data_IF_477367580554
#
_entry.id   IF_477367580554
#
_cell.length_a   1.000
_cell.length_b   1.000
_cell.length_c   1.000
_cell.angle_alpha   90.00
_cell.angle_beta   90.00
_cell.angle_gamma   90.00
#
_symmetry.space_group_name_H-M   'P 1'
#
loop_
_entity.id
_entity.type
_entity.pdbx_description
1 polymer ?
#
# COMPACT_ATOMS: atom_id res chain seq x y z
N UNK A 1 24.12 -6.51 -22.04
CA UNK A 1 23.16 -7.18 -20.89
C UNK A 1 21.57 -7.24 -21.17
N UNK A 2 21.43 -7.41 -19.49
CA UNK A 2 20.03 -7.64 -19.65
C UNK A 2 19.19 -6.84 -20.07
N UNK A 3 19.14 -5.54 -20.41
CA UNK A 3 18.61 -4.90 -21.17
C UNK A 3 17.83 -4.80 -22.45
N UNK A 4 18.57 -5.97 -23.20
CA UNK A 4 18.36 -6.74 -24.59
C UNK A 4 17.14 -7.73 -24.52
N UNK A 5 17.05 -8.50 -23.22
CA UNK A 5 16.06 -9.57 -23.60
C UNK A 5 14.92 -8.86 -22.72
N UNK A 6 14.38 -7.80 -22.16
CA UNK A 6 13.75 -7.35 -22.12
C UNK A 6 12.46 -6.31 -22.59
N UNK A 7 13.43 -6.03 -23.49
CA UNK A 7 13.18 -5.37 -25.19
C UNK A 7 12.67 -6.37 -26.39
N UNK A 8 12.95 -7.63 -26.48
CA UNK A 8 12.64 -8.46 -27.40
C UNK A 8 11.88 -9.05 -26.52
N UNK A 9 11.56 -9.13 -25.37
CA UNK A 9 10.14 -9.98 -24.89
C UNK A 9 9.14 -8.91 -24.68
N UNK A 10 9.44 -7.76 -24.59
CA UNK A 10 8.35 -6.68 -25.30
C UNK A 10 7.74 -6.37 -26.22
N UNK A 11 9.03 -6.59 -27.15
CA UNK A 11 8.65 -6.11 -28.76
C UNK A 11 7.88 -7.66 -29.16
N UNK A 12 8.26 -8.84 -28.60
CA UNK A 12 7.81 -10.03 -29.21
C UNK A 12 6.06 -10.05 -28.65
N UNK A 13 6.02 -9.67 -27.32
CA UNK A 13 4.59 -9.63 -26.80
C UNK A 13 3.69 -8.32 -27.50
N UNK A 14 4.34 -7.27 -27.61
CA UNK A 14 3.32 -6.34 -28.52
C UNK A 14 3.29 -6.90 -29.97
N UNK A 15 4.43 -7.26 -30.67
CA UNK A 15 4.30 -7.93 -32.25
C UNK A 15 3.29 -8.95 -31.99
N UNK A 16 2.66 -10.18 -31.37
CA UNK A 16 1.80 -11.25 -31.29
C UNK A 16 0.73 -10.27 -30.96
N UNK A 17 0.53 -9.19 -30.31
CA UNK A 17 -1.18 -8.66 -29.79
C UNK A 17 -1.48 -8.21 -31.13
N UNK A 18 -0.32 -8.00 -32.19
CA UNK A 18 -0.74 -6.83 -33.34
C UNK A 18 -0.61 -7.42 -34.30
N UNK A 19 -0.10 -8.27 -34.58
CA UNK A 19 -0.41 -9.44 -35.60
C UNK A 19 -1.43 -9.74 -36.39
N UNK A 20 -2.71 -9.74 -35.44
CA UNK A 20 -3.79 -10.42 -35.02
C UNK A 20 -4.51 -10.06 -36.11
N UNK A 21 -5.05 -8.14 -36.31
CA UNK A 21 -5.98 -7.49 -36.56
C UNK A 21 -5.11 -6.20 -36.98
N UNK A 22 -4.72 -5.85 -38.57
CA UNK A 22 -3.94 -4.21 -38.70
C UNK A 22 -5.18 -3.82 -38.65
N UNK A 23 -5.02 -2.86 -38.02
CA UNK A 23 -5.96 -1.47 -37.77
C UNK A 23 -6.24 -1.46 -36.96
N UNK A 24 -6.90 -2.48 -35.94
CA UNK A 24 -7.43 -2.43 -34.94
C UNK A 24 -6.20 -1.37 -33.75
N UNK A 25 -6.38 -0.66 -33.11
CA UNK A 25 -6.27 -0.20 -32.01
C UNK A 25 -6.40 -1.41 -30.75
N UNK A 26 -5.66 -2.13 -30.32
CA UNK A 26 -5.75 -3.29 -29.42
C UNK A 26 -4.37 -2.37 -28.43
N UNK A 27 -5.18 -1.68 -27.24
CA UNK A 27 -4.13 -1.53 -25.74
C UNK A 27 -3.67 -2.23 -25.63
N UNK A 28 -2.55 -2.16 -25.59
CA UNK A 28 -1.42 -3.18 -24.71
C UNK A 28 -0.96 -2.61 -23.54
N UNK A 29 -1.95 -2.18 -22.83
CA UNK A 29 -1.68 -1.61 -21.45
C UNK A 29 -1.00 -2.38 -20.57
N UNK A 30 -1.84 -3.46 -20.63
CA UNK A 30 -2.14 -4.57 -19.21
C UNK A 30 -0.47 -5.12 -19.54
N UNK A 31 0.53 -5.64 -20.51
CA UNK A 31 1.61 -5.77 -20.90
C UNK A 31 2.93 -4.78 -20.61
N UNK A 32 2.25 -3.47 -20.84
CA UNK A 32 3.24 -2.33 -20.68
C UNK A 32 3.42 -2.10 -19.28
N UNK A 33 2.34 -2.13 -18.63
CA UNK A 33 2.43 -1.82 -17.04
C UNK A 33 3.03 -2.40 -16.66
N UNK A 34 3.53 -4.02 -16.65
CA UNK A 34 4.26 -5.16 -16.01
C UNK A 34 6.12 -4.90 -15.95
N UNK A 35 6.09 -4.09 -17.15
CA UNK A 35 7.36 -3.67 -17.63
C UNK A 35 7.96 -2.10 -17.64
N UNK A 36 6.85 -1.33 -17.07
CA UNK A 36 7.07 -0.07 -16.74
C UNK A 36 8.24 0.29 -15.83
N UNK A 37 8.75 -0.29 -15.27
CA UNK A 37 9.60 -0.03 -14.11
C UNK A 37 11.16 -0.72 -14.77
N UNK A 38 11.32 -1.30 -16.03
CA UNK A 38 12.57 -2.20 -16.38
C UNK A 38 12.64 -1.60 -17.94
N UNK A 39 11.87 -0.31 -17.94
CA UNK A 39 11.40 0.08 -19.31
C UNK A 39 11.53 1.26 -19.39
N UNK A 40 12.59 1.87 -19.87
CA UNK A 40 12.49 3.18 -20.49
C UNK A 40 12.72 2.62 -21.87
N UNK A 41 11.72 2.14 -22.96
CA UNK A 41 11.70 1.86 -24.08
C UNK A 41 10.76 2.35 -24.76
N UNK A 42 12.29 3.11 -25.68
CA UNK A 42 11.42 3.33 -27.00
C UNK A 42 11.55 2.10 -27.55
N UNK A 43 10.71 1.47 -28.16
CA UNK A 43 9.94 0.39 -28.97
C UNK A 43 8.96 1.04 -30.30
N UNK A 44 9.95 0.90 -31.11
CA UNK A 44 9.43 1.26 -32.32
C UNK A 44 9.28 0.44 -33.33
N UNK A 45 7.51 0.28 -33.00
CA UNK A 45 7.14 -0.73 -33.94
C UNK A 45 6.11 -0.29 -35.00
N UNK A 46 6.07 -0.63 -36.04
CA UNK A 46 5.61 -0.30 -37.03
C UNK A 46 4.07 -0.62 -37.43
N UNK A 47 3.05 -0.94 -37.19
CA UNK A 47 1.50 -1.25 -37.34
C UNK A 47 0.74 -0.72 -38.23
N UNK A 48 0.71 -0.70 -39.48
CA UNK A 48 0.04 0.09 -40.53
C UNK A 48 0.38 1.67 -40.47
N UNK A 49 1.88 1.49 -40.73
CA UNK A 49 2.61 2.84 -40.41
C UNK A 49 2.37 3.82 -39.40
N UNK A 50 1.23 2.76 -38.00
CA UNK A 50 1.39 3.60 -37.11
C UNK A 50 2.97 3.27 -36.16
N UNK A 51 3.17 4.26 -35.79
CA UNK A 51 4.55 3.77 -34.62
C UNK A 51 4.17 3.94 -33.57
N UNK A 52 4.31 3.45 -32.37
CA UNK A 52 4.08 2.78 -30.91
C UNK A 52 5.27 3.60 -30.30
N UNK A 53 5.28 4.53 -29.69
CA UNK A 53 6.42 4.65 -29.29
C UNK A 53 6.23 4.99 -27.23
N UNK A 54 6.85 4.35 -26.71
CA UNK A 54 7.10 4.21 -25.57
C UNK A 54 8.21 5.51 -24.69
N UNK A 55 7.63 6.85 -24.53
CA UNK A 55 8.73 7.81 -24.09
C UNK A 55 9.00 7.90 -22.79
N UNK A 56 8.04 7.75 -21.98
CA UNK A 56 8.52 7.04 -20.67
C UNK A 56 7.46 6.02 -19.92
N UNK A 57 7.67 5.71 -18.53
CA UNK A 57 7.05 4.56 -18.02
C UNK A 57 5.30 5.23 -17.88
N UNK A 58 5.19 6.35 -17.95
CA UNK A 58 3.83 6.88 -17.86
C UNK A 58 3.66 7.66 -18.89
N UNK A 59 3.29 7.56 -20.45
CA UNK A 59 3.27 7.69 -21.41
C UNK A 59 3.43 6.92 -22.76
N UNK A 60 2.23 6.21 -23.11
CA UNK A 60 2.26 5.56 -24.18
C UNK A 60 2.04 6.33 -25.58
N UNK A 61 2.76 6.68 -26.21
CA UNK A 61 2.13 7.82 -27.39
C UNK A 61 2.55 6.72 -28.72
N UNK A 62 1.29 6.37 -29.51
CA UNK A 62 0.94 6.48 -31.05
C UNK A 62 1.11 7.70 -31.84
N UNK A 63 2.68 7.53 -32.53
CA UNK A 63 2.10 8.14 -33.73
C UNK A 63 1.66 8.11 -34.44
N UNK A 64 0.34 8.64 -35.23
CA UNK A 64 -0.22 9.10 -36.09
C UNK A 64 -1.66 8.68 -35.67
N UNK A 65 -1.75 9.29 -34.34
CA UNK A 65 -3.25 9.34 -34.16
C UNK A 65 -4.35 8.97 -32.72
N UNK A 66 -3.99 8.34 -32.05
CA UNK A 66 -4.58 7.87 -30.84
C UNK A 66 -3.18 8.67 -29.69
N UNK A 67 -3.29 9.41 -28.67
CA UNK A 67 -2.22 9.39 -27.37
C UNK A 67 -3.51 8.73 -26.56
N UNK A 68 -3.16 7.98 -26.09
CA UNK A 68 -3.26 7.29 -24.76
C UNK A 68 -2.71 7.74 -23.69
N UNK A 69 -3.78 8.45 -23.27
CA UNK A 69 -3.48 9.03 -21.70
C UNK A 69 -3.68 8.02 -20.90
N UNK A 70 -2.20 7.65 -20.38
CA UNK A 70 -2.18 7.05 -19.24
C UNK A 70 -2.79 7.80 -17.46
N UNK A 71 -3.19 9.46 -17.59
CA UNK A 71 -3.35 9.89 -16.58
C UNK A 71 -3.63 8.98 -15.57
N UNK A 72 -4.58 8.40 -15.64
CA UNK A 72 -5.75 7.57 -14.21
C UNK A 72 -4.55 6.52 -13.51
N UNK A 73 -3.57 6.01 -14.71
CA UNK A 73 -2.65 4.79 -14.54
C UNK A 73 -1.12 5.31 -13.69
N UNK A 74 -0.37 7.06 -14.01
CA UNK A 74 0.31 7.12 -13.63
C UNK A 74 0.15 8.09 -12.31
N UNK A 75 -0.78 8.21 -11.61
CA UNK A 75 -0.97 9.08 -10.03
C UNK A 75 -1.22 7.91 -9.43
N UNK A 76 -1.06 6.36 -9.53
CA UNK A 76 -1.53 5.57 -8.78
C UNK A 76 -0.14 4.63 -8.28
N UNK A 77 0.39 4.71 -6.94
CA UNK A 77 1.53 4.10 -6.38
C UNK A 77 1.47 2.75 -6.67
N UNK A 78 2.19 2.09 -6.93
CA UNK A 78 2.16 0.38 -7.28
C UNK A 78 3.14 -0.36 -6.39
N UNK A 79 2.45 -1.75 -6.03
CA UNK A 79 3.48 -2.40 -5.33
C UNK A 79 3.66 -3.59 -6.27
N UNK A 80 5.08 -3.90 -5.66
CA UNK A 80 5.54 -5.22 -6.55
C UNK A 80 5.43 -6.64 -5.70
N UNK A 81 5.19 -7.81 -6.04
CA UNK A 81 5.15 -8.27 -5.31
C UNK A 81 6.28 -9.53 -5.31
N UNK A 82 7.37 -9.79 -4.61
CA UNK A 82 8.65 -10.77 -5.20
C UNK A 82 8.53 -11.94 -4.44
N UNK A 83 9.11 -13.03 -5.03
CA UNK A 83 9.47 -14.20 -4.16
C UNK A 83 10.34 -14.65 -4.52
N UNK A 84 10.97 -16.11 -4.15
CA UNK A 84 12.03 -16.89 -4.47
C UNK A 84 12.46 -17.26 -6.02
N UNK A 85 11.03 -17.17 -6.89
CA UNK A 85 10.42 -17.13 -8.34
C UNK A 85 10.64 -16.22 -8.59
N UNK A 86 10.68 -15.34 -8.66
CA UNK A 86 10.63 -13.50 -9.18
C UNK A 86 9.03 -13.32 -8.49
N UNK A 87 8.82 -11.90 -9.98
CA UNK A 87 7.50 -11.52 -9.78
C UNK A 87 6.01 -12.03 -9.59
N UNK A 88 5.38 -11.88 -8.25
CA UNK A 88 4.27 -12.71 -8.60
C UNK A 88 3.12 -11.85 -8.65
N UNK A 89 3.09 -10.64 -9.23
CA UNK A 89 2.11 -9.81 -8.92
C UNK A 89 2.26 -7.94 -8.87
N UNK A 90 1.61 -7.15 -9.45
CA UNK A 90 2.23 -5.75 -9.49
C UNK A 90 0.39 -5.15 -8.97
N UNK A 91 0.58 -4.49 -8.11
CA UNK A 91 -0.64 -4.17 -7.75
C UNK A 91 -0.92 -2.29 -6.61
N UNK A 92 -2.17 -1.80 -7.40
CA UNK A 92 -2.34 -0.57 -7.04
C UNK A 92 -2.45 -0.27 -5.70
N UNK A 93 -3.47 -1.63 -4.88
CA UNK A 93 -3.46 -1.66 -3.38
C UNK A 93 -2.84 -1.95 -2.22
N UNK A 94 -2.26 -1.48 -1.37
CA UNK A 94 -1.06 -1.87 -0.84
C UNK A 94 -1.44 -2.98 0.12
N UNK A 95 -2.76 -3.09 0.29
CA UNK A 95 -3.45 -4.71 1.30
C UNK A 95 -3.34 -5.75 0.45
N UNK A 96 -3.48 -5.52 -1.00
CA UNK A 96 -3.65 -6.64 -1.63
C UNK A 96 -2.20 -7.43 -2.18
N UNK A 97 -1.35 -6.22 -2.19
CA UNK A 97 -0.18 -7.50 -2.25
C UNK A 97 0.79 -7.43 -1.23
N UNK A 98 0.78 -6.78 -0.20
CA UNK A 98 0.53 -7.39 1.55
C UNK A 98 0.27 -9.23 1.57
N UNK A 99 -1.52 -8.73 1.34
CA UNK A 99 -1.69 -10.50 1.35
C UNK A 99 -0.86 -11.09 0.27
N UNK A 100 -0.90 -11.28 -0.53
CA UNK A 100 -0.53 -12.10 -1.61
C UNK A 100 1.04 -12.13 -1.39
N UNK A 101 2.33 -11.34 -0.65
CA UNK A 101 3.58 -11.33 -0.26
C UNK A 101 3.27 -12.35 0.81
N UNK A 102 2.56 -12.13 1.74
CA UNK A 102 1.86 -13.37 2.62
C UNK A 102 1.98 -14.80 2.56
N UNK A 103 1.02 -14.82 1.72
CA UNK A 103 0.52 -15.95 1.22
C UNK A 103 1.83 -17.18 0.77
N UNK A 104 2.37 -15.95 -0.37
CA UNK A 104 3.69 -16.59 -1.12
C UNK A 104 5.05 -15.75 -0.28
N UNK A 105 4.45 -16.03 0.40
CA UNK A 105 6.16 -16.07 1.70
C UNK A 105 7.47 -14.92 1.26
N UNK A 106 6.64 -13.93 0.04
CA UNK A 106 7.21 -12.97 -0.50
C UNK A 106 7.88 -11.56 0.31
N UNK A 107 7.77 -10.89 -0.75
CA UNK A 107 8.25 -9.33 -0.14
C UNK A 107 7.69 -8.31 -1.12
N UNK A 108 7.18 -6.97 -0.54
CA UNK A 108 6.95 -6.12 -1.50
C UNK A 108 7.46 -5.09 -1.01
N UNK A 109 7.47 -4.18 -2.55
CA UNK A 109 8.45 -2.78 -2.69
C UNK A 109 7.31 -2.16 -3.31
N UNK A 110 7.32 -0.63 -3.16
CA UNK A 110 6.79 0.40 -4.19
C UNK A 110 7.43 0.39 -5.50
N UNK A 111 7.05 1.32 -6.33
CA UNK A 111 7.70 1.94 -7.16
C UNK A 111 9.17 3.01 -6.84
N UNK A 112 9.61 3.21 -5.72
CA UNK A 112 10.88 3.94 -5.86
C UNK A 112 11.49 2.25 -5.56
N UNK A 113 11.19 0.79 -5.23
CA UNK A 113 12.32 -0.01 -4.80
C UNK A 113 12.18 -0.15 -3.27
N UNK A 114 11.33 0.75 -2.36
CA UNK A 114 11.86 0.84 -1.22
C UNK A 114 10.86 -0.43 -0.66
N UNK A 115 11.13 -1.25 0.39
CA UNK A 115 10.88 -2.13 1.36
C UNK A 115 9.35 -1.79 1.58
N UNK A 116 8.26 -2.07 1.60
CA UNK A 116 6.83 -2.16 1.97
C UNK A 116 6.30 -3.53 3.02
N UNK A 117 7.19 -4.06 2.83
CA UNK A 117 6.54 -5.01 3.66
C UNK A 117 7.54 -6.61 3.42
N UNK A 118 7.95 -7.30 4.38
CA UNK A 118 8.36 -8.28 4.44
C UNK A 118 8.24 -9.57 5.03
N UNK A 119 7.75 -10.17 4.74
CA UNK A 119 7.84 -12.04 5.54
C UNK A 119 9.21 -12.52 6.23
N UNK A 120 9.59 -12.19 7.51
CA UNK A 120 10.40 -12.83 8.54
C UNK A 120 10.15 -12.91 9.67
N UNK A 121 11.20 -13.19 10.24
CA UNK A 121 10.76 -13.26 12.47
C UNK A 121 10.82 -11.90 12.45
N UNK A 122 9.58 -12.13 13.46
CA UNK A 122 9.58 -10.19 13.82
C UNK A 122 10.06 -10.61 15.23
N UNK A 123 10.87 -9.35 15.45
CA UNK A 123 11.39 -9.16 16.69
C UNK A 123 10.14 -8.86 17.54
N UNK A 124 9.97 -9.88 18.79
CA UNK A 124 8.94 -9.09 20.08
C UNK A 124 8.93 -7.57 20.14
N UNK A 125 7.84 -6.79 20.49
CA UNK A 125 7.60 -5.62 20.99
C UNK A 125 6.75 -5.10 21.93
N UNK A 126 6.77 -5.16 23.19
CA UNK A 126 5.81 -5.10 23.99
C UNK A 126 4.95 -3.87 24.08
N UNK A 127 5.46 -2.61 23.83
CA UNK A 127 4.74 -1.29 23.49
C UNK A 127 5.45 -0.47 22.57
N UNK A 128 4.45 0.49 21.61
CA UNK A 128 5.11 1.62 21.01
C UNK A 128 5.13 2.78 22.15
N UNK A 129 6.43 3.21 22.62
CA UNK A 129 6.59 3.99 24.13
C UNK A 129 5.32 5.63 23.88
N UNK A 130 5.28 6.26 22.49
CA UNK A 130 4.70 7.24 22.06
C UNK A 130 3.35 7.40 22.24
N UNK A 131 2.58 5.98 21.98
CA UNK A 131 1.56 5.73 22.50
C UNK A 131 0.83 5.68 23.39
N UNK A 132 -0.10 6.69 23.72
CA UNK A 132 -0.50 7.02 25.29
C UNK A 132 -1.97 6.59 25.44
N UNK A 133 -2.44 6.03 26.62
CA UNK A 133 -3.91 5.90 27.16
C UNK A 133 -4.78 7.57 26.79
N UNK A 134 -5.47 7.59 25.81
CA UNK A 134 -6.77 8.59 25.74
C UNK A 134 -7.91 8.27 25.42
N UNK A 135 -8.73 8.95 26.32
CA UNK A 135 -10.31 7.93 26.21
C UNK A 135 -10.89 9.25 25.14
N UNK A 136 -11.81 8.82 24.45
CA UNK A 136 -13.27 9.91 23.73
C UNK A 136 -13.78 10.52 24.94
N UNK A 137 -13.90 11.73 23.63
CA UNK A 137 -14.64 13.13 24.71
C UNK A 137 -16.26 13.52 24.15
N UNK A 138 -16.66 14.48 24.34
CA UNK A 138 -18.26 14.84 23.76
C UNK A 138 -17.56 15.59 22.60
N UNK A 139 -16.15 15.77 22.55
CA UNK A 139 -15.74 16.60 21.16
C UNK A 139 -15.19 15.25 20.26
N UNK A 140 -14.53 14.37 20.92
CA UNK A 140 -13.75 13.08 20.19
C UNK A 140 -13.95 11.84 20.16
N UNK A 141 -14.40 11.30 19.00
CA UNK A 141 -14.56 10.19 18.45
C UNK A 141 -13.47 9.51 18.78
N UNK A 142 -13.35 8.02 18.81
CA UNK A 142 -12.37 7.37 18.95
C UNK A 142 -11.58 7.04 17.78
N UNK A 143 -11.82 7.61 16.58
CA UNK A 143 -11.18 7.31 15.27
C UNK A 143 -10.47 8.78 15.56
N UNK A 144 -10.90 10.04 16.01
CA UNK A 144 -10.16 11.38 16.05
C UNK A 144 -9.12 11.32 17.60
N UNK A 145 -9.65 10.52 18.54
CA UNK A 145 -8.02 9.84 19.02
C UNK A 145 -7.07 9.03 18.75
N UNK A 146 -7.55 7.61 18.22
CA UNK A 146 -6.23 7.70 17.25
C UNK A 146 -5.46 8.11 16.60
N UNK A 147 -6.48 9.17 15.37
CA UNK A 147 -5.60 10.05 14.35
C UNK A 147 -4.68 11.34 15.25
N UNK A 148 -5.08 11.41 16.05
CA UNK A 148 -4.51 12.18 17.03
C UNK A 148 -3.08 11.73 18.00
N UNK A 149 -3.12 10.71 17.92
CA UNK A 149 -1.92 9.86 18.71
C UNK A 149 -1.30 9.02 17.69
N UNK A 150 -1.56 8.79 16.68
CA UNK A 150 -0.83 8.60 15.41
C UNK A 150 0.35 9.70 14.80
N UNK A 151 -0.22 10.98 14.82
CA UNK A 151 0.33 11.79 14.63
C UNK A 151 1.16 12.74 15.63
N UNK A 152 0.42 12.53 17.07
CA UNK A 152 1.43 12.52 17.87
C UNK A 152 3.24 11.39 18.10
N UNK A 153 2.77 10.67 17.99
CA UNK A 153 3.54 9.83 17.51
C UNK A 153 5.07 9.94 16.66
N UNK A 154 4.40 10.30 15.32
CA UNK A 154 5.10 11.57 14.16
C UNK A 154 6.31 12.37 14.78
N UNK A 155 5.84 13.06 16.05
CA UNK A 155 6.15 14.25 16.44
C UNK A 155 5.04 15.36 15.83
N UNK A 156 4.14 15.11 15.66
CA UNK A 156 2.72 16.43 14.85
C UNK A 156 1.79 16.38 16.12
N UNK A 157 1.59 17.70 16.46
CA UNK A 157 0.45 18.07 17.16
C UNK A 157 -0.48 18.38 16.55
N UNK A 158 -1.58 17.89 16.33
CA UNK A 158 -3.09 18.22 15.71
C UNK A 158 -4.35 17.89 15.93
N UNK A 159 -5.11 18.35 15.89
CA UNK A 159 -6.77 17.81 16.47
C UNK A 159 -7.37 17.80 15.13
N UNK A 160 -7.15 16.75 14.67
CA UNK A 160 -8.08 15.61 13.43
C UNK A 160 -9.55 15.72 13.31
N UNK A 161 -10.39 16.60 14.32
CA UNK A 161 -11.67 16.35 14.77
C UNK A 161 -12.18 17.33 13.64
N UNK A 162 -11.72 18.25 13.34
CA UNK A 162 -12.12 19.31 12.52
C UNK A 162 -11.91 18.48 11.45
N UNK A 163 -11.06 18.06 10.87
CA UNK A 163 -10.67 17.79 9.36
C UNK A 163 -11.88 16.24 9.14
N UNK A 164 -12.13 15.44 10.09
CA UNK A 164 -13.26 14.57 9.89
C UNK A 164 -14.50 15.01 9.63
N UNK A 165 -14.46 16.04 10.36
CA UNK A 165 -15.96 16.94 10.40
C UNK A 165 -16.30 17.56 8.78
N UNK A 166 -15.03 17.68 8.24
CA UNK A 166 -15.11 18.45 6.69
C UNK A 166 -15.34 16.98 6.07
N UNK A 167 -15.53 15.79 6.32
CA UNK A 167 -15.43 14.37 5.83
C UNK A 167 -14.30 13.85 4.67
N UNK A 168 -13.43 14.48 5.72
CA UNK A 168 -11.58 13.67 5.07
C UNK A 168 -11.66 12.05 5.96
N UNK A 169 -11.25 11.69 4.89
CA UNK A 169 -11.01 10.26 5.36
C UNK A 169 -9.98 10.20 6.34
N UNK A 170 -9.31 9.16 6.66
CA UNK A 170 -8.27 9.15 7.94
C UNK A 170 -7.21 8.52 7.36
N UNK A 171 -6.89 8.18 5.92
CA UNK A 171 -5.65 8.09 4.81
C UNK A 171 -5.61 9.34 4.36
N UNK A 172 -6.34 10.65 3.86
CA UNK A 172 -6.26 11.62 3.80
C UNK A 172 -5.68 12.60 4.58
N UNK A 173 -6.23 12.59 5.65
CA UNK A 173 -5.71 13.07 6.94
C UNK A 173 -4.43 12.98 7.36
N UNK A 174 -4.11 11.59 7.38
CA UNK A 174 -2.58 11.34 7.50
C UNK A 174 -1.69 11.33 6.53
N UNK A 175 -2.03 11.70 4.85
CA UNK A 175 -1.42 11.81 3.62
C UNK A 175 -0.88 13.74 3.60
N UNK A 176 -1.98 14.25 4.23
CA UNK A 176 -1.70 15.77 4.20
C UNK A 176 -0.99 16.12 5.49
N UNK A 177 -0.90 15.39 6.64
CA UNK A 177 -0.07 15.91 7.62
C UNK A 177 1.51 15.16 8.17
N UNK A 178 1.65 14.08 7.28
CA UNK A 178 2.51 13.40 7.15
C UNK A 178 4.01 13.84 6.05
N UNK A 179 4.78 13.80 6.63
CA UNK A 179 5.91 13.88 5.48
C UNK A 179 7.04 13.26 5.43
N UNK A 180 7.38 12.53 4.48
CA UNK A 180 8.48 11.42 4.42
C UNK A 180 8.26 9.83 4.63
N UNK A 181 6.43 10.12 4.64
CA UNK A 181 5.81 8.78 5.03
C UNK A 181 4.73 8.29 3.35
N UNK A 182 4.59 6.86 3.26
CA UNK A 182 3.78 6.60 2.37
C UNK A 182 2.51 6.17 3.37
N UNK A 183 1.30 6.67 3.51
CA UNK A 183 0.22 6.21 4.21
C UNK A 183 -0.04 4.49 3.33
N UNK A 184 -0.63 3.86 3.91
CA UNK A 184 -1.08 2.06 3.59
C UNK A 184 -2.28 1.68 4.05
N UNK A 185 -3.12 1.59 3.12
CA UNK A 185 -4.37 1.31 3.14
C UNK A 185 -4.16 -1.18 3.46
N UNK A 186 -4.24 -1.04 4.16
CA UNK A 186 -4.13 -2.69 4.79
C UNK A 186 -5.31 -3.62 4.88
N UNK A 187 -6.36 -2.98 4.39
CA UNK A 187 -7.97 -3.82 4.47
C UNK A 187 -7.78 -4.73 3.81
N UNK A 188 -8.27 -5.90 4.61
CA UNK A 188 -8.27 -7.97 4.22
C UNK A 188 -6.67 -8.64 4.94
N UNK A 189 -5.96 -7.56 4.96
CA UNK A 189 -4.78 -7.94 5.84
C UNK A 189 -5.19 -8.81 7.32
N UNK A 190 -4.82 -9.86 7.37
CA UNK A 190 -4.50 -10.38 8.81
C UNK A 190 -3.80 -9.57 9.70
N UNK A 191 -3.86 -9.76 10.60
CA UNK A 191 -3.48 -9.20 11.94
C UNK A 191 -1.74 -9.30 12.47
N UNK A 192 -1.27 -10.61 11.98
CA UNK A 192 -0.21 -11.53 11.88
C UNK A 192 1.12 -10.40 10.50
N UNK A 193 0.03 -9.89 9.94
CA UNK A 193 0.99 -9.20 8.21
C UNK A 193 1.41 -7.94 9.10
N UNK A 194 -0.10 -7.05 9.30
CA UNK A 194 0.14 -5.99 10.32
C UNK A 194 0.89 -5.83 11.12
N UNK A 195 1.79 -6.66 12.03
CA UNK A 195 2.73 -6.86 13.31
C UNK A 195 3.76 -6.68 12.44
N UNK A 196 4.12 -6.33 11.39
CA UNK A 196 5.27 -5.81 10.58
C UNK A 196 5.53 -4.47 10.88
N UNK A 197 4.54 -3.61 10.63
CA UNK A 197 4.98 -2.22 11.18
C UNK A 197 5.03 -2.08 12.36
N UNK A 198 4.38 -2.71 13.21
CA UNK A 198 4.67 -2.44 15.16
C UNK A 198 5.51 -2.61 15.11
N UNK A 199 6.19 -3.92 14.58
CA UNK A 199 7.85 -4.11 14.85
C UNK A 199 8.63 -2.99 14.40
N UNK A 200 8.56 -2.06 13.75
CA UNK A 200 9.28 -0.82 13.10
C UNK A 200 9.01 0.35 13.81
N UNK A 201 8.54 -0.04 15.05
CA UNK A 201 7.56 1.01 15.71
C UNK A 201 6.70 2.25 15.01
N UNK A 202 6.22 1.85 14.60
CA UNK A 202 4.63 2.18 13.74
C UNK A 202 3.36 1.69 14.18
N UNK A 203 2.82 2.22 14.99
CA UNK A 203 1.60 2.02 15.04
C UNK A 203 0.13 1.71 14.01
N UNK A 204 -0.93 0.95 14.14
CA UNK A 204 -1.67 0.74 13.36
C UNK A 204 -2.59 0.72 13.54
N UNK A 205 -3.68 1.37 13.13
CA UNK A 205 -5.03 2.16 13.09
C UNK A 205 -5.85 0.56 12.64
N UNK A 206 -6.56 0.29 13.73
CA UNK A 206 -7.87 -0.54 13.13
C UNK A 206 -9.40 -0.19 13.37
N UNK A 207 -10.29 0.36 12.41
CA UNK A 207 -11.42 0.01 11.82
C UNK A 207 -12.11 -0.73 12.08
N UNK A 208 -13.29 -0.59 13.11
CA UNK A 208 -14.49 -1.74 13.59
C UNK A 208 -15.14 -1.26 12.55
N UNK A 209 -16.08 -2.66 12.42
CA UNK A 209 -17.50 -2.60 11.71
C UNK A 209 -18.59 -1.50 12.24
N UNK A 210 -18.56 -1.09 13.71
CA UNK A 210 -19.49 -0.08 14.29
C UNK A 210 -18.90 1.26 13.73
N UNK A 211 -17.54 1.42 13.45
CA UNK A 211 -16.77 2.72 13.02
C UNK A 211 -16.21 3.47 14.07
N UNK A 212 -16.04 2.47 15.06
CA UNK A 212 -15.04 2.62 16.39
C UNK A 212 -13.67 2.39 15.86
N UNK A 213 -12.96 2.92 16.39
CA UNK A 213 -11.26 2.93 16.39
C UNK A 213 -10.08 2.55 17.63
N UNK A 214 -9.20 1.34 17.32
CA UNK A 214 -8.60 1.34 18.12
C UNK A 214 -7.23 1.05 17.15
N UNK A 215 -5.99 1.37 18.36
CA UNK A 215 -4.42 1.46 17.59
C UNK A 215 -3.60 0.02 18.56
N UNK A 216 -3.39 -0.89 17.73
CA UNK A 216 -2.31 -2.06 17.74
C UNK A 216 -0.75 -1.34 17.47
N UNK A 217 -0.39 -1.24 19.32
CA UNK A 217 0.87 -0.40 19.72
C UNK A 217 1.88 -1.21 20.10
N UNK A 218 1.63 -2.88 20.08
CA UNK A 218 2.44 -4.09 20.49
C UNK A 218 2.29 -5.06 20.04
N UNK A 219 2.75 -5.68 20.89
CA UNK A 219 2.88 -7.48 20.58
C UNK A 219 4.10 -8.24 21.06
N UNK A 220 3.38 -9.59 21.64
CA UNK A 220 4.72 -10.79 21.98
C UNK A 220 3.95 -11.58 20.70
N UNK A 221 4.83 -12.88 21.45
CA UNK A 221 4.48 -14.42 21.21
C UNK A 221 2.85 -14.36 21.22
N UNK A 222 2.27 -14.44 22.34
CA UNK A 222 0.86 -14.64 23.07
C UNK A 222 0.01 -13.65 22.75
N UNK A 223 0.50 -12.24 22.79
CA UNK A 223 -0.17 -11.14 23.03
C UNK A 223 -0.57 -10.04 21.72
N UNK A 224 -1.19 -8.89 21.87
CA UNK A 224 -1.34 -8.13 21.18
C UNK A 224 -1.39 -6.85 21.95
N UNK A 225 -0.82 -5.81 22.48
CA UNK A 225 -1.08 -4.48 22.73
C UNK A 225 -2.18 -3.72 21.87
N UNK A 226 -3.29 -3.18 22.50
CA UNK A 226 -4.13 -2.47 21.91
C UNK A 226 -4.54 -0.86 22.53
N UNK A 227 -4.50 -0.33 22.04
CA UNK A 227 -5.19 1.43 22.67
C UNK A 227 -6.57 1.51 22.55
N UNK A 228 -7.84 1.54 23.14
CA UNK A 228 -9.35 1.09 22.95
C UNK A 228 -9.68 3.13 23.46
N UNK A 229 -10.13 4.06 22.63
CA UNK A 229 -10.55 4.89 23.34
C UNK A 229 -11.92 4.81 24.00
N UNK A 230 -12.62 3.96 23.42
CA UNK A 230 -13.83 4.09 24.38
C UNK A 230 -13.33 3.76 25.38
N UNK A 231 -12.59 3.07 26.00
CA UNK A 231 -11.89 2.38 27.49
C UNK A 231 -11.41 3.09 27.84
N UNK A 232 -10.63 4.59 26.94
CA UNK A 232 -9.67 4.65 27.45
C UNK A 232 -8.43 4.40 28.15
N UNK A 233 -7.84 2.64 27.84
CA UNK A 233 -6.58 1.89 28.30
C UNK A 233 -6.23 1.23 26.92
N UNK A 234 -4.82 1.24 27.66
CA UNK A 234 -4.21 0.21 27.05
C UNK A 234 -4.28 -1.40 27.37
N UNK A 235 -4.61 -2.22 26.59
CA UNK A 235 -4.60 -3.66 27.43
C UNK A 235 -3.73 -4.53 26.43
N UNK A 236 -3.86 -5.93 26.91
CA UNK A 236 -2.98 -7.00 26.32
C UNK A 236 -4.46 -7.89 26.03
N UNK A 237 -4.88 -8.20 24.69
CA UNK A 237 -5.24 -9.38 24.23
C UNK A 237 -4.74 -10.46 23.53
N UNK A 238 -4.73 -11.50 23.63
CA UNK A 238 -4.26 -12.84 23.59
C UNK A 238 -4.51 -12.66 22.03
N UNK A 239 -3.37 -13.48 21.08
CA UNK A 239 -3.28 -13.26 19.78
C UNK A 239 -4.48 -13.98 19.28
N UNK A 240 -4.79 -14.70 19.74
CA UNK A 240 -5.45 -15.42 18.94
C UNK A 240 -7.13 -14.74 18.88
N UNK A 241 -7.46 -14.58 19.90
CA UNK A 241 -8.60 -13.54 20.48
C UNK A 241 -8.70 -12.76 19.43
N UNK A 242 -7.58 -11.97 19.42
CA UNK A 242 -7.52 -10.63 18.84
C UNK A 242 -7.86 -10.75 17.15
N UNK A 243 -6.69 -11.73 16.65
CA UNK A 243 -6.82 -12.01 15.38
C UNK A 243 -8.52 -13.01 14.76
N UNK A 244 -9.29 -13.57 15.87
CA UNK A 244 -10.42 -13.68 15.37
C UNK A 244 -11.67 -12.00 15.73
N UNK A 245 -10.98 -11.42 16.67
CA UNK A 245 -11.93 -10.17 16.35
C UNK A 245 -11.94 -9.26 15.90
N UNK A 246 -10.65 -8.94 15.13
CA UNK A 246 -9.73 -8.24 14.13
C UNK A 246 -10.29 -8.63 12.73
N UNK A 247 -10.60 -9.79 13.02
CA UNK A 247 -11.02 -10.34 11.16
C UNK A 247 -12.70 -10.77 11.20
N UNK A 248 -13.42 -10.60 12.77
CA UNK A 248 -14.83 -10.46 12.56
C UNK A 248 -15.21 -8.85 12.11
N UNK A 249 -14.41 -8.17 12.71
CA UNK A 249 -14.50 -6.57 11.94
C UNK A 249 -14.15 -6.25 10.91
N UNK A 250 -13.71 -6.95 9.95
CA UNK A 250 -13.39 -7.10 8.53
C UNK A 250 -11.64 -6.67 8.18
N UNK A 251 -11.02 -7.10 9.15
CA UNK A 251 -10.09 -6.18 8.58
C UNK A 251 -9.18 -5.27 8.14
N UNK A 252 -9.66 -4.06 8.64
CA UNK A 252 -9.69 -2.85 8.37
C UNK A 252 -8.66 -1.81 9.24
N UNK A 253 -7.28 -2.73 8.49
CA UNK A 253 -6.19 -1.53 9.01
C UNK A 253 -5.79 -0.41 7.66
N UNK A 254 -4.89 0.27 8.65
CA UNK A 254 -4.33 1.61 7.91
C UNK A 254 -3.10 2.10 8.81
N UNK A 255 -1.92 2.60 7.74
CA UNK A 255 -0.67 2.59 9.10
C UNK A 255 0.12 3.25 8.03
N UNK A 256 1.07 3.48 8.16
CA UNK A 256 2.35 4.22 7.24
C UNK A 256 3.39 3.14 7.32
N UNK A 257 4.55 4.20 6.32
CA UNK A 257 5.73 3.56 6.29
C UNK A 257 6.76 4.42 5.86
N UNK A 258 7.88 4.49 6.48
CA UNK A 258 9.10 5.68 5.87
C UNK A 258 9.04 5.38 4.55
N UNK A 259 9.61 6.87 3.89
CA UNK A 259 10.33 6.57 2.45
C UNK A 259 11.58 6.99 2.95
N UNK A 260 12.08 8.03 3.53
CA UNK A 260 13.43 8.17 3.68
C UNK A 260 14.21 7.26 5.10
N UNK A 261 15.55 7.34 4.88
CA UNK A 261 15.88 6.56 6.08
C UNK A 261 16.76 7.75 6.25
#
# INVERSE_FOLDING_TARGET
>A
SENGSYQEILNDQIMNNVEEEPGQNKVVTADIDIYERYVQIQTKTTIDTKTIKVLNPKEVVFEGGRELTLDAVSEVSRYYVYNAYGVQGIYSAPGKAVKEAYDSSGVVTNDRGITVWLKGNRVSRNQIMAIKEESVTDQKNSLTVCLDNILRHAGITRNTEYDLAQGKTAIQILEENMTGVQVLDLSGCSLDAVLYYVNQDIPVLAILEDGEAVLVTGFNEFNVVIMEPSTGKLYKKGMNDATAWFAENGNHFITYMRTEN
#
